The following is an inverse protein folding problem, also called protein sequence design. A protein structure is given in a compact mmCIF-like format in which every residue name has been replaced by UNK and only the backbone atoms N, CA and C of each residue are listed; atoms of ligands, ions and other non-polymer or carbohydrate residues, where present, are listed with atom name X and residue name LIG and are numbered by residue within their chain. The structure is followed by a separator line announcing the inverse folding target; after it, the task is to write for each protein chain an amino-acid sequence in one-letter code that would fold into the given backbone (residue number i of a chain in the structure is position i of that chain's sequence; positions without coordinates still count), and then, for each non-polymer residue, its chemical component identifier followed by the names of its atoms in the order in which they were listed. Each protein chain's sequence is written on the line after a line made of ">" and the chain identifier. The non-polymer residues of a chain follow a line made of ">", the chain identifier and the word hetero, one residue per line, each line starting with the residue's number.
data_IF_139780761497
#
_entry.id   IF_139780761497
#
_cell.length_a   1.000
_cell.length_b   1.000
_cell.length_c   1.000
_cell.angle_alpha   90.00
_cell.angle_beta   90.00
_cell.angle_gamma   90.00
#
_symmetry.space_group_name_H-M   'P 1'
#
loop_
_entity.id
_entity.type
_entity.pdbx_description
1 polymer ?
#
# COMPACT_ATOMS: atom_id res chain seq x y z
N UNK A 1 -20.78 38.53 -25.08
CA UNK A 1 -20.92 40.10 -24.72
C UNK A 1 -21.91 40.06 -23.95
N UNK A 2 -21.77 41.17 -22.75
CA UNK A 2 -23.24 41.72 -22.21
C UNK A 2 -24.23 42.63 -23.47
N UNK A 3 -25.22 42.59 -23.27
CA UNK A 3 -26.43 43.18 -23.79
C UNK A 3 -25.96 44.15 -24.46
N UNK A 4 -25.85 45.68 -23.16
CA UNK A 4 -25.63 46.82 -23.09
C UNK A 4 -23.99 46.54 -24.11
N UNK A 5 -23.28 46.10 -24.28
CA UNK A 5 -21.72 46.47 -24.98
C UNK A 5 -22.47 46.34 -26.21
N UNK A 6 -23.53 45.43 -26.57
CA UNK A 6 -23.74 45.28 -28.14
C UNK A 6 -24.71 46.11 -28.79
N UNK A 7 -25.22 46.81 -27.99
CA UNK A 7 -26.17 48.29 -28.35
C UNK A 7 -25.25 49.17 -28.57
N UNK A 8 -24.11 49.49 -27.68
CA UNK A 8 -23.37 50.45 -27.94
C UNK A 8 -22.08 50.04 -29.85
N UNK A 9 -22.50 48.78 -29.82
CA UNK A 9 -20.87 48.56 -30.65
C UNK A 9 -22.37 48.70 -31.62
N UNK A 10 -22.83 48.41 -32.25
CA UNK A 10 -24.40 48.81 -33.33
C UNK A 10 -24.60 50.34 -33.39
N UNK A 11 -24.52 51.25 -32.29
CA UNK A 11 -25.00 52.37 -32.29
C UNK A 11 -23.30 53.12 -33.12
N UNK A 12 -22.27 52.84 -32.55
CA UNK A 12 -20.92 53.19 -33.22
C UNK A 12 -20.99 52.82 -34.43
N UNK A 13 -20.81 51.69 -35.42
CA UNK A 13 -20.71 51.53 -36.12
C UNK A 13 -21.97 52.14 -37.34
N UNK A 14 -23.18 52.00 -36.72
CA UNK A 14 -23.93 53.33 -37.59
C UNK A 14 -24.03 54.31 -37.72
N UNK A 15 -23.07 55.22 -36.23
CA UNK A 15 -22.47 56.27 -36.40
C UNK A 15 -21.18 56.45 -37.39
N UNK A 16 -20.44 55.64 -37.73
CA UNK A 16 -19.49 55.78 -38.15
C UNK A 16 -19.95 55.87 -39.67
N UNK A 17 -21.06 54.69 -39.91
CA UNK A 17 -21.19 54.95 -41.19
C UNK A 17 -22.19 56.11 -42.12
N UNK A 18 -22.80 56.71 -40.71
CA UNK A 18 -23.30 58.17 -40.95
C UNK A 18 -22.55 59.22 -41.03
N UNK A 19 -21.30 59.45 -40.49
CA UNK A 19 -20.09 60.18 -40.49
C UNK A 19 -19.45 60.29 -42.00
N UNK A 20 -19.26 58.74 -42.54
CA UNK A 20 -18.89 58.78 -43.98
C UNK A 20 -19.82 59.04 -45.37
N UNK A 21 -21.09 59.66 -44.64
CA UNK A 21 -22.17 59.77 -45.49
C UNK A 21 -23.18 59.45 -46.04
N UNK A 22 -23.47 58.00 -45.38
CA UNK A 22 -24.76 57.24 -45.45
C UNK A 22 -25.96 57.94 -45.20
N UNK A 23 -26.78 58.12 -45.68
CA UNK A 23 -27.88 59.16 -45.49
C UNK A 23 -29.35 57.89 -45.10
N UNK A 24 -29.11 56.52 -45.75
CA UNK A 24 -29.84 55.96 -45.71
C UNK A 24 -29.33 54.25 -45.51
N UNK A 25 -29.78 53.24 -45.11
CA UNK A 25 -29.08 51.71 -44.82
C UNK A 25 -29.86 51.48 -45.22
N UNK A 26 -29.26 50.09 -46.28
CA UNK A 26 -30.60 49.35 -47.16
C UNK A 26 -30.63 48.21 -46.00
N UNK A 27 -31.93 47.85 -45.70
CA UNK A 27 -32.39 46.85 -44.98
C UNK A 27 -31.65 45.54 -45.06
N UNK A 28 -31.65 45.14 -46.55
CA UNK A 28 -30.92 43.84 -46.55
C UNK A 28 -29.75 43.41 -46.06
N UNK A 29 -28.62 44.69 -46.27
CA UNK A 29 -27.57 45.06 -45.46
C UNK A 29 -26.98 44.75 -44.08
N UNK A 30 -28.58 45.35 -43.35
CA UNK A 30 -28.56 45.80 -41.85
C UNK A 30 -28.57 44.21 -41.42
N UNK A 31 -29.59 43.38 -42.26
CA UNK A 31 -29.62 41.74 -41.58
C UNK A 31 -28.95 41.23 -41.61
N UNK A 32 -28.40 41.54 -42.87
CA UNK A 32 -27.00 40.48 -42.93
C UNK A 32 -25.61 41.07 -42.13
N UNK A 33 -25.73 42.13 -41.44
CA UNK A 33 -24.86 42.64 -40.23
C UNK A 33 -25.38 41.71 -38.68
N UNK A 34 -26.77 42.32 -38.81
CA UNK A 34 -26.93 42.03 -37.66
C UNK A 34 -26.83 40.50 -36.98
N UNK A 35 -27.17 39.40 -38.54
CA UNK A 35 -27.17 37.86 -38.44
C UNK A 35 -25.61 37.48 -38.27
N UNK A 36 -25.00 38.18 -38.99
CA UNK A 36 -23.16 37.97 -38.74
C UNK A 36 -23.00 38.54 -37.47
N UNK A 37 -23.34 39.68 -36.59
CA UNK A 37 -22.84 39.49 -35.73
C UNK A 37 -23.66 38.76 -34.33
N UNK A 38 -24.99 38.01 -34.32
CA UNK A 38 -25.64 37.10 -33.81
C UNK A 38 -24.52 35.97 -33.97
N UNK A 39 -24.54 35.36 -35.06
CA UNK A 39 -23.44 34.31 -35.02
C UNK A 39 -22.07 34.05 -34.48
N UNK A 40 -21.75 35.45 -34.34
CA UNK A 40 -20.00 35.53 -33.62
C UNK A 40 -20.30 35.70 -32.13
N UNK A 41 -21.81 36.30 -31.60
CA UNK A 41 -21.98 36.55 -30.34
C UNK A 41 -21.89 34.71 -29.75
N UNK A 42 -23.04 34.18 -30.43
CA UNK A 42 -23.48 32.36 -30.91
C UNK A 42 -22.04 31.80 -30.58
N UNK A 43 -20.62 31.82 -31.61
CA UNK A 43 -19.65 30.90 -31.72
C UNK A 43 -18.56 31.59 -30.46
N UNK A 44 -18.76 32.29 -29.64
CA UNK A 44 -17.68 32.92 -29.07
C UNK A 44 -18.29 32.23 -26.97
N UNK A 45 -19.66 32.57 -26.90
CA UNK A 45 -20.19 31.67 -25.87
C UNK A 45 -19.86 30.49 -25.88
N UNK A 46 -20.22 29.68 -26.97
CA UNK A 46 -19.65 28.17 -27.02
C UNK A 46 -18.42 27.79 -26.58
N UNK A 47 -17.80 27.96 -27.01
CA UNK A 47 -15.85 27.32 -26.75
C UNK A 47 -15.75 27.81 -25.65
N UNK A 48 -15.71 28.68 -25.11
CA UNK A 48 -15.20 29.19 -23.22
C UNK A 48 -15.84 28.06 -22.67
N UNK A 49 -16.86 27.97 -22.68
CA UNK A 49 -17.59 27.68 -21.41
C UNK A 49 -17.48 25.71 -21.58
N UNK A 50 -17.29 25.28 -22.98
CA UNK A 50 -17.05 23.87 -23.25
C UNK A 50 -15.93 23.66 -23.18
N UNK A 51 -14.90 24.20 -23.43
CA UNK A 51 -13.21 24.52 -22.77
C UNK A 51 -12.96 24.42 -21.46
N UNK A 52 -14.06 25.34 -20.79
CA UNK A 52 -13.43 25.19 -19.17
C UNK A 52 -14.28 23.97 -18.67
N UNK A 53 -15.37 23.83 -18.73
CA UNK A 53 -16.09 22.41 -18.85
C UNK A 53 -15.47 21.07 -19.21
N UNK A 54 -14.84 21.22 -20.10
CA UNK A 54 -13.92 20.02 -20.46
C UNK A 54 -12.76 19.84 -19.66
N UNK A 55 -11.95 20.60 -19.17
CA UNK A 55 -10.62 20.91 -18.49
C UNK A 55 -10.96 20.57 -17.05
N UNK A 56 -12.36 20.96 -16.38
CA UNK A 56 -12.86 21.07 -14.83
C UNK A 56 -13.25 19.50 -15.32
N UNK A 57 -13.79 18.87 -16.23
CA UNK A 57 -13.69 17.19 -16.51
C UNK A 57 -12.30 16.36 -16.64
N UNK A 58 -11.36 17.06 -16.83
CA UNK A 58 -10.11 16.31 -16.97
C UNK A 58 -9.44 16.47 -15.79
N UNK A 59 -9.75 18.08 -14.97
CA UNK A 59 -8.90 17.41 -13.64
C UNK A 59 -10.33 16.87 -12.75
N UNK A 60 -10.74 16.66 -12.70
CA UNK A 60 -11.70 15.62 -12.01
C UNK A 60 -11.14 13.99 -12.03
N UNK A 61 -11.24 13.84 -13.49
CA UNK A 61 -10.70 12.32 -13.47
C UNK A 61 -8.94 12.13 -13.75
N UNK A 62 -8.50 13.03 -13.51
CA UNK A 62 -7.02 13.21 -13.34
C UNK A 62 -6.79 13.41 -11.63
N UNK A 63 -7.56 14.37 -10.99
CA UNK A 63 -7.42 14.12 -9.49
C UNK A 63 -7.85 11.80 -9.34
N UNK A 64 -9.17 11.38 -9.59
CA UNK A 64 -10.00 10.24 -9.03
C UNK A 64 -8.50 9.34 -9.51
N UNK A 65 -8.10 9.64 -10.83
CA UNK A 65 -6.86 8.47 -11.29
C UNK A 65 -5.43 8.92 -10.47
N UNK A 66 -5.29 10.04 -9.79
CA UNK A 66 -3.69 10.46 -9.21
C UNK A 66 -4.15 9.60 -7.84
N UNK A 67 -5.71 9.46 -7.08
CA UNK A 67 -6.28 8.79 -6.28
C UNK A 67 -6.41 7.44 -6.00
N UNK A 68 -6.78 6.68 -6.71
CA UNK A 68 -6.62 5.09 -7.22
C UNK A 68 -5.39 5.00 -7.58
N UNK A 69 -4.90 5.57 -7.93
CA UNK A 69 -3.20 5.15 -7.88
C UNK A 69 -2.36 5.31 -6.76
N UNK A 70 -2.35 5.88 -5.73
CA UNK A 70 -2.20 6.16 -4.57
C UNK A 70 -2.36 5.18 -4.19
N UNK A 71 -3.69 4.72 -3.37
CA UNK A 71 -4.28 3.88 -2.76
C UNK A 71 -3.95 2.32 -3.50
N UNK A 72 -3.68 1.93 -4.03
CA UNK A 72 -2.49 0.54 -5.17
C UNK A 72 -2.02 0.90 -4.84
N UNK A 73 -0.84 2.15 -4.86
CA UNK A 73 0.46 2.10 -4.26
C UNK A 73 0.56 1.95 -3.35
N UNK A 74 0.06 2.02 -2.05
CA UNK A 74 -0.17 2.42 -0.47
C UNK A 74 -0.62 0.60 -0.15
N UNK A 75 -1.39 0.40 -0.65
CA UNK A 75 -1.95 -1.49 -0.43
C UNK A 75 -0.79 -2.45 -0.69
N UNK A 76 0.20 -2.17 -1.88
CA UNK A 76 1.47 -2.83 -2.54
C UNK A 76 2.47 -2.66 -1.47
N UNK A 77 2.64 -1.43 -1.08
CA UNK A 77 3.46 -1.29 -0.08
C UNK A 77 3.45 -1.36 1.38
N UNK A 78 1.57 -1.38 1.77
CA UNK A 78 1.90 -1.90 3.16
C UNK A 78 1.92 -3.54 3.17
N UNK A 79 1.14 -4.53 1.97
CA UNK A 79 1.39 -5.77 1.94
C UNK A 79 2.77 -6.14 2.35
N UNK A 80 3.28 -5.58 0.83
CA UNK A 80 5.19 -5.87 1.23
C UNK A 80 5.89 -5.74 2.04
N UNK A 81 5.50 -4.34 2.73
CA UNK A 81 6.21 -4.14 4.84
C UNK A 81 5.87 -5.71 5.82
N UNK A 82 4.34 -5.37 5.60
CA UNK A 82 3.83 -6.97 6.71
C UNK A 82 4.47 -7.69 6.65
N UNK A 83 4.73 -8.30 5.08
CA UNK A 83 5.70 -9.34 4.59
C UNK A 83 7.31 -9.49 5.55
N UNK A 84 7.39 -7.96 4.74
CA UNK A 84 9.28 -8.27 4.97
C UNK A 84 9.20 -8.27 6.73
N UNK A 85 8.54 -7.62 7.36
CA UNK A 85 8.68 -7.54 8.92
C UNK A 85 8.47 -9.29 9.76
N UNK A 86 7.68 -9.72 9.05
CA UNK A 86 7.00 -11.39 9.46
C UNK A 86 8.22 -11.78 8.79
N UNK A 87 8.94 -11.92 7.92
CA UNK A 87 10.06 -12.61 7.44
C UNK A 87 10.96 -12.27 8.53
N UNK A 88 11.37 -10.89 8.93
CA UNK A 88 12.81 -10.51 9.97
C UNK A 88 12.72 -11.00 10.96
N UNK A 89 11.14 -11.19 11.56
CA UNK A 89 10.60 -11.81 12.65
C UNK A 89 10.99 -13.24 12.87
N UNK A 90 10.59 -14.00 11.73
CA UNK A 90 10.71 -15.30 11.78
C UNK A 90 12.47 -15.59 11.68
N UNK A 91 13.36 -14.93 11.14
CA UNK A 91 14.56 -14.90 10.84
C UNK A 91 15.40 -14.63 12.37
N UNK A 92 15.03 -13.79 13.44
CA UNK A 92 15.17 -13.21 14.58
C UNK A 92 15.02 -15.04 15.20
N UNK A 93 14.10 -15.05 15.65
CA UNK A 93 13.26 -16.15 16.01
C UNK A 93 14.15 -17.38 15.48
N UNK A 94 14.65 -17.71 14.63
CA UNK A 94 15.61 -18.84 13.62
C UNK A 94 16.72 -18.95 14.55
N UNK A 95 17.42 -17.43 14.44
CA UNK A 95 18.82 -17.74 15.19
C UNK A 95 18.38 -17.16 16.75
N UNK A 96 17.52 -16.56 17.14
CA UNK A 96 17.15 -17.30 18.97
C UNK A 96 17.43 -18.76 19.26
N UNK A 97 16.74 -19.60 18.79
CA UNK A 97 16.75 -21.14 19.20
C UNK A 97 17.64 -21.83 18.67
N UNK A 98 18.59 -21.31 17.15
CA UNK A 98 19.56 -22.06 16.89
C UNK A 98 20.37 -21.63 17.35
N UNK A 99 21.14 -20.29 17.90
CA UNK A 99 22.25 -20.13 18.73
C UNK A 99 22.19 -20.28 20.08
N UNK A 100 20.90 -20.52 20.96
CA UNK A 100 20.71 -21.40 21.95
C UNK A 100 21.10 -22.58 22.22
N UNK A 101 20.59 -23.33 21.00
CA UNK A 101 21.00 -24.89 21.05
C UNK A 101 22.24 -24.99 20.93
N UNK A 102 23.03 -24.46 19.72
CA UNK A 102 24.49 -24.29 19.70
C UNK A 102 25.21 -23.93 20.71
N UNK A 103 24.96 -22.41 21.85
CA UNK A 103 25.63 -22.49 22.77
C UNK A 103 25.00 -23.56 23.91
N UNK A 104 24.28 -24.56 24.23
CA UNK A 104 24.38 -25.38 25.19
C UNK A 104 24.42 -26.77 24.65
N UNK A 105 24.55 -27.14 23.48
CA UNK A 105 25.40 -28.03 23.15
C UNK A 105 26.71 -27.92 23.03
N UNK A 106 27.71 -26.69 22.85
CA UNK A 106 28.77 -26.42 23.51
C UNK A 106 29.46 -26.37 25.08
N UNK A 107 28.06 -26.67 25.52
CA UNK A 107 28.16 -26.20 27.08
C UNK A 107 28.06 -27.27 27.38
N UNK A 108 26.97 -28.68 27.20
CA UNK A 108 27.00 -30.11 27.58
C UNK A 108 28.49 -30.81 26.84
N UNK A 109 29.45 -30.37 25.73
CA UNK A 109 30.17 -30.76 25.62
C UNK A 109 31.58 -30.08 26.52
N UNK A 110 31.11 -29.65 27.20
CA UNK A 110 32.19 -29.38 28.69
C UNK A 110 31.98 -29.91 29.48
N UNK A 111 30.67 -30.14 30.05
CA UNK A 111 30.32 -31.16 31.13
C UNK A 111 30.78 -32.51 30.65
N UNK A 112 30.54 -33.19 30.00
CA UNK A 112 30.66 -34.42 29.79
C UNK A 112 31.63 -34.71 30.03
N UNK A 113 33.02 -34.27 29.62
CA UNK A 113 34.24 -34.30 29.88
C UNK A 113 34.62 -34.82 31.71
N UNK A 114 34.00 -33.82 32.99
CA UNK A 114 34.36 -34.11 34.21
C UNK A 114 33.32 -34.82 34.45
N UNK A 115 33.80 -36.12 35.22
CA UNK A 115 32.87 -37.46 36.10
C UNK A 115 32.15 -36.89 36.78
N UNK A 116 32.05 -35.68 37.45
CA UNK A 116 31.41 -34.95 38.33
C UNK A 116 29.62 -34.79 37.90
N UNK A 117 29.81 -34.12 36.76
CA UNK A 117 29.10 -33.46 36.47
C UNK A 117 28.30 -33.97 34.91
N UNK A 118 28.95 -35.17 34.56
CA UNK A 118 28.52 -35.98 33.38
C UNK A 118 27.30 -36.86 33.87
N UNK A 119 27.11 -36.96 35.17
CA UNK A 119 25.71 -37.59 35.01
C UNK A 119 24.55 -36.45 34.85
N UNK A 120 24.85 -35.17 34.84
CA UNK A 120 23.57 -34.09 34.99
C UNK A 120 23.33 -33.90 33.44
N UNK A 121 23.92 -34.16 32.35
CA UNK A 121 23.88 -34.04 31.34
C UNK A 121 22.56 -34.26 30.41
N UNK A 122 22.27 -35.17 31.11
CA UNK A 122 20.74 -35.75 30.62
C UNK A 122 19.77 -34.88 31.14
N UNK A 123 19.92 -34.22 31.88
CA UNK A 123 19.24 -33.06 32.50
C UNK A 123 18.82 -31.84 31.36
N UNK A 124 19.72 -31.67 30.27
CA UNK A 124 19.39 -30.68 29.27
C UNK A 124 18.44 -31.49 28.09
N UNK A 125 18.60 -32.44 27.83
CA UNK A 125 17.59 -32.98 27.02
C UNK A 125 16.48 -32.48 26.30
N UNK A 126 15.39 -32.27 27.66
CA UNK A 126 13.89 -31.23 27.34
C UNK A 126 14.52 -29.95 26.94
N UNK A 127 15.61 -29.38 27.60
CA UNK A 127 16.08 -28.15 26.74
C UNK A 127 15.96 -27.68 25.51
N UNK A 128 17.17 -28.89 25.30
CA UNK A 128 17.61 -28.96 23.69
C UNK A 128 16.53 -29.52 22.92
N UNK A 129 15.29 -30.40 23.34
CA UNK A 129 14.03 -30.54 22.49
C UNK A 129 13.15 -29.27 22.04
N UNK A 130 13.30 -28.52 23.11
CA UNK A 130 12.72 -27.45 23.36
C UNK A 130 13.21 -26.66 22.02
N UNK A 131 14.82 -26.26 22.19
CA UNK A 131 14.99 -25.33 21.11
C UNK A 131 14.40 -25.68 19.31
N UNK A 132 15.49 -27.35 19.40
CA UNK A 132 14.92 -27.74 18.06
C UNK A 132 13.58 -27.99 17.62
N UNK A 133 12.87 -28.11 18.59
CA UNK A 133 11.34 -28.23 18.66
C UNK A 133 10.56 -26.56 17.50
N UNK A 134 11.41 -25.21 18.53
CA UNK A 134 11.33 -23.85 18.05
C UNK A 134 12.03 -23.43 16.63
N UNK A 135 13.42 -24.21 16.42
CA UNK A 135 13.87 -24.09 14.88
C UNK A 135 12.95 -25.18 14.20
N UNK A 136 12.07 -26.38 14.37
CA UNK A 136 11.37 -27.01 13.74
C UNK A 136 10.03 -25.49 13.14
N UNK A 137 9.24 -25.03 14.15
CA UNK A 137 8.44 -24.24 13.97
C UNK A 137 8.44 -22.98 13.25
N UNK A 138 10.03 -22.64 13.22
CA UNK A 138 10.05 -21.68 12.19
C UNK A 138 10.22 -22.03 10.74
N UNK A 139 10.51 -22.85 10.63
CA UNK A 139 10.58 -23.52 9.24
C UNK A 139 9.35 -23.82 8.89
N UNK A 140 8.12 -24.28 9.66
CA UNK A 140 6.82 -24.56 8.99
C UNK A 140 6.34 -23.65 8.88
N UNK A 141 6.45 -22.44 9.75
CA UNK A 141 5.93 -20.87 9.25
C UNK A 141 6.26 -20.43 8.04
N UNK A 142 7.15 -20.62 7.79
CA UNK A 142 7.73 -20.12 6.31
C UNK A 142 7.12 -21.18 5.51
N UNK A 143 7.08 -22.45 5.53
CA UNK A 143 6.34 -23.14 4.55
C UNK A 143 4.85 -22.29 4.71
N UNK A 144 4.16 -22.31 5.70
CA UNK A 144 2.68 -21.59 5.34
C UNK A 144 2.52 -20.13 4.90
N UNK A 145 4.19 -19.25 5.02
CA UNK A 145 3.95 -18.27 4.66
C UNK A 145 4.13 -18.18 3.34
N UNK A 146 4.48 -19.34 2.35
CA UNK A 146 4.58 -19.68 1.11
C UNK A 146 3.02 -20.12 0.79
N UNK A 147 2.93 -20.71 1.02
CA UNK A 147 1.29 -21.15 0.90
C UNK A 147 -0.04 -20.41 0.82
N UNK A 148 0.50 -19.35 2.12
CA UNK A 148 -1.15 -18.31 2.38
C UNK A 148 -0.70 -17.28 0.81
N UNK A 149 0.39 -17.16 0.58
CA UNK A 149 0.88 -16.13 -0.98
C UNK A 149 0.22 -16.67 -1.84
N UNK A 150 0.49 -18.12 -2.29
CA UNK A 150 -0.32 -19.10 -3.00
C UNK A 150 -1.74 -18.70 -2.51
N UNK A 151 -2.55 -18.86 -1.84
CA UNK A 151 -3.43 -19.03 -1.93
C UNK A 151 -3.86 -17.42 -2.14
N UNK A 152 -3.72 -16.36 -1.78
CA UNK A 152 -3.71 -14.80 -2.33
C UNK A 152 -3.83 -14.97 -3.66
N UNK A 153 -2.69 -15.32 -4.00
CA UNK A 153 -2.28 -15.35 -5.94
C UNK A 153 -3.42 -15.94 -6.64
N UNK A 154 -4.01 -16.93 -5.81
CA UNK A 154 -5.28 -17.83 -6.52
C UNK A 154 -6.66 -17.23 -6.08
N UNK A 155 -6.75 -16.14 -5.59
CA UNK A 155 -7.72 -15.32 -4.97
C UNK A 155 -8.63 -16.26 -3.59
N UNK A 156 -8.06 -17.17 -3.23
CA UNK A 156 -8.71 -18.47 -2.23
C UNK A 156 -8.40 -17.14 -1.00
N UNK A 157 -8.86 -16.17 -0.28
CA UNK A 157 -8.39 -14.77 0.54
C UNK A 157 -8.59 -15.98 1.80
N UNK A 158 -9.92 -16.71 2.17
CA UNK A 158 -10.44 -17.29 2.91
C UNK A 158 -9.04 -18.27 3.72
N UNK A 159 -9.26 -18.61 2.96
CA UNK A 159 -8.00 -19.49 3.05
C UNK A 159 -6.69 -19.52 3.80
N UNK A 160 -6.12 -18.20 2.55
CA UNK A 160 -5.55 -17.57 3.14
C UNK A 160 -4.88 -16.77 4.12
N UNK A 161 -6.10 -16.37 4.92
CA UNK A 161 -6.28 -15.84 6.10
C UNK A 161 -6.26 -16.85 7.10
N UNK A 162 -6.45 -18.01 6.94
CA UNK A 162 -6.55 -19.16 7.82
C UNK A 162 -5.20 -19.42 8.39
N UNK A 163 -4.17 -19.95 7.15
CA UNK A 163 -2.96 -20.03 7.06
C UNK A 163 -2.27 -18.93 7.94
N UNK A 164 -2.26 -17.38 7.73
CA UNK A 164 -1.71 -16.47 8.16
C UNK A 164 -2.03 -16.25 9.57
N UNK A 165 -3.35 -16.70 9.88
CA UNK A 165 -3.29 -16.79 11.61
C UNK A 165 -2.71 -17.83 12.33
N UNK A 166 -2.67 -19.53 11.71
CA UNK A 166 -1.94 -20.68 12.06
C UNK A 166 -0.80 -19.58 11.75
N UNK A 167 -0.03 -19.25 11.41
CA UNK A 167 1.26 -18.89 11.15
C UNK A 167 1.97 -18.04 12.73
N UNK A 168 0.90 -16.87 12.72
CA UNK A 168 0.80 -16.23 13.39
C UNK A 168 0.88 -16.82 15.26
N UNK A 169 -0.07 -17.96 15.29
CA UNK A 169 -0.35 -18.23 16.63
C UNK A 169 0.71 -19.30 16.50
N UNK A 170 1.93 -19.98 15.67
CA UNK A 170 2.49 -20.85 15.79
C UNK A 170 3.79 -20.33 16.33
N UNK A 171 4.05 -19.11 16.08
CA UNK A 171 4.92 -18.15 15.86
C UNK A 171 5.12 -17.49 17.25
N UNK A 172 4.38 -17.22 18.08
CA UNK A 172 3.84 -17.03 19.37
C UNK A 172 4.12 -17.80 20.41
N UNK A 173 3.75 -19.10 20.17
CA UNK A 173 4.06 -20.62 20.58
C UNK A 173 5.48 -20.81 20.70
N UNK A 174 6.12 -20.56 19.82
CA UNK A 174 7.51 -20.92 19.71
C UNK A 174 8.26 -19.82 20.59
N UNK A 175 7.43 -18.85 20.97
CA UNK A 175 8.07 -18.18 21.86
C UNK A 175 7.95 -18.40 23.24
N UNK A 176 6.75 -18.78 23.49
CA UNK A 176 6.50 -19.45 25.01
C UNK A 176 7.46 -20.86 24.91
N UNK A 177 8.04 -21.36 23.81
CA UNK A 177 9.03 -22.50 23.96
C UNK A 177 10.08 -22.21 24.22
N UNK A 178 10.68 -21.12 23.79
CA UNK A 178 11.50 -20.70 24.22
C UNK A 178 11.63 -19.82 25.45
N UNK A 179 11.12 -19.11 25.75
CA UNK A 179 11.07 -18.95 26.94
C UNK A 179 10.79 -20.17 28.44
N UNK A 180 9.81 -21.25 27.97
CA UNK A 180 10.44 -22.05 28.90
C UNK A 180 11.50 -23.14 28.90
N UNK A 181 12.64 -22.97 27.55
CA UNK A 181 13.62 -23.12 27.77
C UNK A 181 14.65 -22.77 28.72
N UNK A 182 14.39 -21.52 28.53
CA UNK A 182 15.20 -20.81 29.31
C UNK A 182 15.05 -21.23 30.68
N UNK A 183 13.33 -21.48 30.98
CA UNK A 183 13.66 -21.37 32.60
C UNK A 183 13.82 -22.88 33.29
N UNK A 184 13.46 -24.08 32.23
CA UNK A 184 14.57 -25.03 32.23
C UNK A 184 15.86 -25.28 32.46
N UNK A 185 16.43 -23.83 31.95
CA UNK A 185 18.08 -24.06 31.61
C UNK A 185 18.27 -23.37 33.07
N UNK A 186 17.38 -22.53 34.08
CA UNK A 186 17.84 -22.06 35.19
C UNK A 186 17.84 -22.90 35.68
N UNK A 187 16.94 -23.79 36.16
CA UNK A 187 16.84 -24.50 36.99
C UNK A 187 17.71 -26.01 37.16
N UNK A 188 18.33 -26.38 35.81
CA UNK A 188 19.48 -27.31 35.59
C UNK A 188 20.71 -26.48 36.84
N UNK A 189 21.07 -25.49 35.99
CA UNK A 189 22.17 -24.51 36.24
C UNK A 189 22.00 -24.37 37.74
N UNK A 190 21.09 -24.10 38.65
CA UNK A 190 21.06 -23.90 40.19
C UNK A 190 21.15 -25.54 40.60
N UNK A 191 21.39 -26.29 39.88
CA UNK A 191 21.57 -27.79 40.61
C UNK A 191 23.04 -28.45 40.33
N UNK A 192 23.64 -27.52 39.42
CA UNK A 192 25.57 -27.84 39.52
C UNK A 192 26.07 -26.56 40.02
#
# INVERSE_FOLDING_TARGET
>A
MNPKAVIETIKADINSAKDQGASAIETERLIKYLDALSNQVNEAGKNLDRDAELERIRAHYANHLAHYNWLKEQDIELFKSVITSGQNTLRASMLLHGAAAVALLAFIGHLVVNPSTKPLVGQFAPIMTCFLIGVLNVVVCHGITYLTQYCYHHHRNIFGHILNVLSSVLSVFGYGLFGYACYLSYQVLKTI
#
